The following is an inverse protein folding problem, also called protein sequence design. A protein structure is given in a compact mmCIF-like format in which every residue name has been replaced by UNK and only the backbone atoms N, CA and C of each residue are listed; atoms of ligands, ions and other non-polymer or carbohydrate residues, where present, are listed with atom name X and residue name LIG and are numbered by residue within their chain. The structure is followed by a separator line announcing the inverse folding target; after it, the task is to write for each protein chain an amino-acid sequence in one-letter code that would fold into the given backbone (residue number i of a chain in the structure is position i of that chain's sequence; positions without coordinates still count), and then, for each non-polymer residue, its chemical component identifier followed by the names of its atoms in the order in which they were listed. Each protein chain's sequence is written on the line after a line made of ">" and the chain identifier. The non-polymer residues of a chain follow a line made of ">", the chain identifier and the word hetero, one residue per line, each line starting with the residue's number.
data_IF_111201881861
#
_entry.id   IF_111201881861
#
_cell.length_a   1.000
_cell.length_b   1.000
_cell.length_c   1.000
_cell.angle_alpha   90.00
_cell.angle_beta   90.00
_cell.angle_gamma   90.00
#
_symmetry.space_group_name_H-M   'P 1'
#
loop_
_entity.id
_entity.type
_entity.pdbx_description
1 polymer ?
#
# COMPACT_ATOMS: atom_id res chain seq x y z
N UNK A 1 -31.64 -17.83 1.26
CA UNK A 1 -31.36 -17.07 -0.18
C UNK A 1 -30.55 -15.97 -0.04
N UNK A 2 -29.57 -16.22 0.25
CA UNK A 2 -28.28 -15.52 0.59
C UNK A 2 -26.86 -15.55 -0.02
N UNK A 3 -26.89 -16.80 -0.75
CA UNK A 3 -25.50 -17.11 -1.24
C UNK A 3 -25.22 -16.91 -2.83
N UNK A 4 -25.65 -15.42 -3.33
CA UNK A 4 -25.56 -14.98 -4.76
C UNK A 4 -25.39 -13.55 -4.53
N UNK A 5 -25.33 -12.69 -3.28
CA UNK A 5 -24.76 -11.33 -3.14
C UNK A 5 -23.31 -11.69 -2.31
N UNK A 6 -22.44 -12.00 -1.79
CA UNK A 6 -21.45 -12.21 -1.07
C UNK A 6 -20.12 -12.52 -2.32
N UNK A 7 -20.60 -13.60 -3.16
CA UNK A 7 -19.55 -13.80 -4.26
C UNK A 7 -19.04 -12.81 -4.99
N UNK A 8 -20.32 -12.01 -5.65
CA UNK A 8 -20.44 -10.58 -6.45
C UNK A 8 -19.81 -9.51 -5.89
N UNK A 9 -19.81 -9.22 -4.38
CA UNK A 9 -19.12 -8.12 -4.15
C UNK A 9 -17.30 -8.46 -3.40
N UNK A 10 -17.26 -9.59 -3.56
CA UNK A 10 -16.08 -9.90 -3.49
C UNK A 10 -14.98 -9.73 -5.00
N UNK A 11 -15.73 -10.04 -6.09
CA UNK A 11 -15.22 -9.92 -7.32
C UNK A 11 -14.91 -8.91 -7.52
N UNK A 12 -15.91 -7.70 -7.24
CA UNK A 12 -16.26 -6.60 -7.26
C UNK A 12 -14.75 -5.51 -6.42
N UNK A 13 -14.71 -6.34 -5.31
CA UNK A 13 -13.31 -5.66 -4.29
C UNK A 13 -12.14 -5.74 -5.04
N UNK A 14 -11.97 -6.77 -5.35
CA UNK A 14 -11.04 -7.49 -6.31
C UNK A 14 -10.18 -6.56 -7.18
N UNK A 15 -11.37 -6.56 -8.22
CA UNK A 15 -11.87 -5.62 -9.43
C UNK A 15 -11.17 -4.52 -9.36
N UNK A 16 -11.54 -3.77 -7.68
CA UNK A 16 -11.38 -2.06 -7.94
C UNK A 16 -10.18 -2.26 -7.40
N UNK A 17 -9.54 -2.93 -6.49
CA UNK A 17 -8.10 -2.94 -5.92
C UNK A 17 -7.09 -3.36 -7.32
N UNK A 18 -7.48 -4.15 -8.02
CA UNK A 18 -6.32 -4.20 -9.50
C UNK A 18 -6.71 -2.88 -10.47
N UNK A 19 -7.55 -2.36 -10.44
CA UNK A 19 -7.95 -1.14 -11.19
C UNK A 19 -7.12 -0.17 -10.39
N UNK A 20 -7.11 0.26 -9.13
CA UNK A 20 -6.60 1.21 -8.73
C UNK A 20 -4.63 0.63 -8.66
N UNK A 21 -4.83 -0.41 -8.46
CA UNK A 21 -3.28 -0.57 -8.90
C UNK A 21 -2.37 -0.54 -10.23
N UNK A 22 -3.22 -1.03 -11.12
CA UNK A 22 -3.30 -0.37 -12.53
C UNK A 22 -3.02 0.75 -13.12
N UNK A 23 -3.52 1.69 -12.12
CA UNK A 23 -3.36 3.32 -12.61
C UNK A 23 -2.42 3.74 -11.69
N UNK A 24 -1.68 3.17 -10.53
CA UNK A 24 -0.77 3.54 -9.75
C UNK A 24 0.01 3.67 -11.00
N UNK A 25 0.26 2.72 -11.41
CA UNK A 25 1.70 1.63 -12.45
C UNK A 25 1.28 2.61 -13.25
N UNK A 26 0.45 2.90 -14.05
CA UNK A 26 0.51 4.09 -15.17
C UNK A 26 1.12 5.27 -14.89
N UNK A 27 1.11 5.57 -13.94
CA UNK A 27 1.34 6.59 -12.92
C UNK A 27 3.45 6.96 -13.27
N UNK A 28 3.46 5.38 -12.07
CA UNK A 28 4.88 5.74 -12.40
C UNK A 28 5.69 5.65 -14.04
N UNK A 29 5.10 4.60 -14.49
CA UNK A 29 5.18 4.66 -15.88
C UNK A 29 5.72 5.98 -16.94
N UNK A 30 4.81 7.06 -16.39
CA UNK A 30 4.80 8.49 -16.88
C UNK A 30 5.55 9.00 -16.09
N UNK A 31 7.00 8.74 -14.91
CA UNK A 31 7.40 9.65 -14.14
C UNK A 31 6.65 10.23 -13.15
N UNK A 32 5.32 10.30 -12.99
CA UNK A 32 4.33 11.06 -12.34
C UNK A 32 4.94 10.60 -10.48
N UNK A 33 5.18 8.99 -10.39
CA UNK A 33 5.37 8.75 -9.41
C UNK A 33 6.51 7.48 -9.03
N UNK A 34 7.52 7.94 -7.79
CA UNK A 34 8.80 7.09 -7.80
C UNK A 34 8.05 5.61 -7.48
N UNK A 35 7.64 4.77 -7.51
CA UNK A 35 7.61 3.38 -6.57
C UNK A 35 7.86 2.65 -7.27
N UNK A 36 9.14 1.86 -7.03
CA UNK A 36 10.08 0.64 -7.22
C UNK A 36 9.23 -0.77 -7.22
N UNK A 37 8.29 -0.96 -6.52
CA UNK A 37 7.24 -2.10 -6.13
C UNK A 37 6.11 -2.40 -6.91
N UNK A 38 5.11 -1.25 -7.16
CA UNK A 38 3.78 -1.67 -7.60
C UNK A 38 3.89 -2.42 -8.82
N UNK A 39 4.91 -2.48 -9.61
CA UNK A 39 4.60 -3.41 -10.50
C UNK A 39 4.93 -4.90 -10.63
N UNK A 40 4.99 -5.45 -9.45
CA UNK A 40 5.13 -6.85 -8.41
C UNK A 40 3.64 -7.19 -8.59
N UNK A 41 2.49 -6.06 -8.06
CA UNK A 41 1.70 -6.19 -7.35
C UNK A 41 0.66 -6.32 -9.17
N UNK A 42 0.95 -5.88 -9.98
CA UNK A 42 -0.07 -6.08 -11.37
C UNK A 42 0.69 -6.93 -12.38
N UNK A 43 -0.63 -7.57 -12.29
CA UNK A 43 -0.97 -8.67 -13.19
C UNK A 43 -1.00 -8.05 -14.53
N UNK A 44 -1.83 -7.10 -14.83
CA UNK A 44 -1.46 -6.65 -16.31
C UNK A 44 -1.94 -4.97 -16.26
N UNK A 45 -1.15 -4.45 -17.49
CA UNK A 45 -0.16 -2.82 -17.14
C UNK A 45 -1.54 -2.51 -18.22
N UNK A 46 -2.15 -1.39 -17.78
CA UNK A 46 -2.99 -0.51 -18.17
C UNK A 46 -2.70 0.75 -18.47
N UNK A 47 -2.52 1.57 -19.62
CA UNK A 47 -2.39 3.17 -19.51
C UNK A 47 -3.75 3.89 -19.36
N UNK A 48 -3.47 4.97 -18.50
CA UNK A 48 -4.58 6.08 -17.97
C UNK A 48 -4.53 7.01 -19.43
N UNK A 49 -5.87 7.75 -19.48
CA UNK A 49 -5.46 8.80 -19.74
C UNK A 49 -4.85 9.93 -18.81
N UNK A 50 -4.12 11.23 -19.20
CA UNK A 50 -3.61 12.43 -18.34
C UNK A 50 -4.37 12.84 -17.59
N UNK A 51 -5.55 12.66 -17.40
CA UNK A 51 -6.73 13.78 -16.90
C UNK A 51 -6.26 12.83 -15.23
N UNK A 52 -6.86 10.73 -15.25
CA UNK A 52 -6.76 10.21 -14.25
C UNK A 52 -5.20 10.20 -13.56
N UNK A 53 -4.09 10.14 -14.57
CA UNK A 53 -2.97 10.06 -13.56
C UNK A 53 -2.54 11.13 -13.05
N UNK A 54 -2.99 12.30 -13.49
CA UNK A 54 -3.32 13.33 -12.31
C UNK A 54 -3.90 13.32 -11.36
N UNK A 55 -5.12 12.87 -11.39
CA UNK A 55 -6.25 12.79 -10.41
C UNK A 55 -5.38 11.97 -9.15
N UNK A 56 -4.85 10.61 -9.49
CA UNK A 56 -3.91 9.75 -8.68
C UNK A 56 -3.23 9.98 -8.06
N UNK A 57 -1.72 10.83 -9.02
CA UNK A 57 -0.86 11.75 -8.68
C UNK A 57 -1.11 12.88 -7.39
N UNK A 58 -2.19 13.25 -7.54
CA UNK A 58 -2.54 14.48 -6.32
C UNK A 58 -3.06 13.51 -5.38
N UNK A 59 -3.99 12.78 -5.41
CA UNK A 59 -4.56 11.99 -4.60
C UNK A 59 -3.02 10.90 -3.82
N UNK A 60 -2.17 10.78 -4.36
CA UNK A 60 -0.68 10.26 -4.01
C UNK A 60 -0.15 10.87 -3.19
N UNK A 61 0.04 12.06 -3.81
CA UNK A 61 1.48 13.12 -3.39
C UNK A 61 0.35 13.96 -2.04
N UNK A 62 -0.60 13.83 -1.65
CA UNK A 62 -1.69 14.22 -0.39
C UNK A 62 -1.07 13.57 0.48
N UNK A 63 -1.39 12.57 0.55
CA UNK A 63 -1.64 11.53 1.33
C UNK A 63 0.20 11.75 1.70
N UNK A 64 0.82 11.41 0.78
CA UNK A 64 2.64 11.38 1.10
C UNK A 64 2.65 13.06 1.79
N UNK A 65 2.22 13.81 1.65
CA UNK A 65 2.30 14.83 2.44
C UNK A 65 2.00 14.81 3.68
N UNK A 66 1.01 14.34 4.11
CA UNK A 66 0.21 14.26 5.31
C UNK A 66 0.79 13.15 6.42
N UNK A 67 1.71 11.94 5.47
CA UNK A 67 2.13 11.33 6.22
C UNK A 67 3.60 11.63 6.85
N UNK A 68 4.58 12.39 6.03
CA UNK A 68 5.77 12.83 6.14
C UNK A 68 5.60 14.01 7.11
N UNK A 69 4.92 14.44 7.26
CA UNK A 69 4.46 15.55 8.15
C UNK A 69 3.97 15.00 9.70
N UNK A 70 3.47 13.89 9.53
CA UNK A 70 3.40 13.02 10.59
C UNK A 70 4.58 12.23 11.52
N UNK A 71 5.26 11.41 10.70
CA UNK A 71 6.36 11.22 10.80
C UNK A 71 7.44 12.24 11.19
N UNK A 72 7.69 12.91 10.28
CA UNK A 72 8.60 14.23 10.75
C UNK A 72 8.07 15.23 12.00
N UNK A 73 7.35 14.95 12.52
CA UNK A 73 6.22 15.69 13.75
C UNK A 73 7.86 15.35 14.62
N UNK A 74 7.81 16.35 15.77
CA UNK A 74 8.53 16.06 16.76
C UNK A 74 8.13 15.13 17.72
N UNK A 75 8.64 14.35 17.76
CA UNK A 75 8.51 12.78 18.99
C UNK A 75 8.15 13.52 20.34
N UNK A 76 7.00 13.34 20.63
CA UNK A 76 6.65 13.59 22.38
C UNK A 76 7.37 12.80 23.04
N UNK A 77 7.16 12.89 24.29
CA UNK A 77 7.85 12.16 25.47
C UNK A 77 7.18 12.04 26.48
N UNK A 78 6.86 10.71 27.14
CA UNK A 78 5.81 10.46 27.85
C UNK A 78 7.14 9.57 29.07
N UNK A 79 6.81 9.72 30.07
CA UNK A 79 7.85 9.42 31.40
C UNK A 79 9.70 8.76 30.66
N UNK A 80 9.85 9.71 29.88
CA UNK A 80 11.31 9.89 29.38
C UNK A 80 11.29 9.01 28.02
N UNK A 81 10.64 8.29 27.73
CA UNK A 81 10.31 7.24 26.42
C UNK A 81 9.72 8.10 25.31
N UNK A 82 10.45 8.06 23.97
CA UNK A 82 9.80 8.61 23.12
C UNK A 82 8.50 7.55 22.73
N UNK A 83 7.68 8.49 22.10
CA UNK A 83 5.99 8.19 21.88
C UNK A 83 6.52 7.61 20.07
N UNK A 84 6.27 5.94 20.15
CA UNK A 84 6.36 5.55 18.91
C UNK A 84 5.49 5.62 18.13
N UNK A 85 5.72 5.89 16.75
CA UNK A 85 4.61 6.41 15.85
C UNK A 85 4.34 5.20 14.80
N UNK A 86 2.79 4.81 14.99
CA UNK A 86 1.98 3.49 14.28
C UNK A 86 1.22 3.64 13.32
N UNK A 87 1.57 3.22 11.60
CA UNK A 87 0.67 3.36 10.84
C UNK A 87 -0.46 2.42 10.73
N UNK A 88 -1.60 3.08 10.64
CA UNK A 88 -2.60 1.94 9.99
C UNK A 88 -3.19 2.15 9.13
N UNK A 89 -3.17 1.27 7.55
CA UNK A 89 -3.76 1.65 6.25
C UNK A 89 -5.11 0.53 6.16
N UNK A 90 -6.42 0.95 6.35
CA UNK A 90 -7.50 0.68 6.27
C UNK A 90 -8.06 0.37 4.87
N UNK A 91 -7.85 -0.78 4.16
CA UNK A 91 -8.46 -1.05 2.60
C UNK A 91 -7.17 -0.66 2.08
N UNK A 92 -5.86 -1.37 2.55
CA UNK A 92 -4.86 -1.32 2.01
C UNK A 92 -4.77 -1.76 0.80
N UNK A 93 -5.42 -2.44 -0.15
CA UNK A 93 -4.94 -3.27 -1.03
C UNK A 93 -3.49 -3.94 -1.42
N UNK A 94 -2.84 -3.68 -2.92
CA UNK A 94 -1.51 -3.52 -2.60
C UNK A 94 -0.97 -2.09 -2.89
N UNK A 95 -1.16 -1.60 -1.55
CA UNK A 95 -0.44 -0.52 -1.62
C UNK A 95 1.21 -0.56 -1.32
N UNK A 96 2.13 -0.01 -1.89
CA UNK A 96 3.32 -0.56 -1.53
C UNK A 96 4.27 0.78 -0.83
N UNK A 97 3.43 1.63 -0.36
CA UNK A 97 4.20 2.73 0.88
C UNK A 97 5.02 2.08 2.10
N UNK A 98 4.77 1.57 2.52
CA UNK A 98 5.45 0.58 3.43
C UNK A 98 7.35 0.48 2.75
N UNK A 99 6.74 -0.20 1.80
CA UNK A 99 8.61 -0.57 0.94
C UNK A 99 8.92 0.86 0.77
N UNK A 100 8.16 1.61 -0.32
CA UNK A 100 8.88 2.77 -0.23
C UNK A 100 9.53 3.92 1.03
N UNK A 101 8.96 3.91 1.74
CA UNK A 101 9.42 4.32 3.55
C UNK A 101 10.27 3.41 4.03
N UNK A 102 10.38 2.33 3.64
CA UNK A 102 11.55 1.77 4.38
C UNK A 102 12.78 2.34 3.40
N UNK A 103 12.84 2.21 1.76
CA UNK A 103 13.74 2.39 1.46
C UNK A 103 14.43 3.83 1.43
N UNK A 104 13.44 4.71 1.94
CA UNK A 104 13.25 6.19 1.89
C UNK A 104 14.03 6.59 3.59
N UNK A 105 14.37 5.23 4.52
CA UNK A 105 14.57 5.50 5.79
C UNK A 105 13.54 6.17 6.63
N UNK A 106 12.10 6.31 6.25
CA UNK A 106 11.31 7.13 7.27
C UNK A 106 9.75 6.12 7.73
N UNK A 107 10.44 4.46 7.72
CA UNK A 107 9.23 3.57 8.23
C UNK A 107 8.67 3.81 9.50
N UNK A 108 7.44 3.63 9.89
CA UNK A 108 7.24 4.18 11.31
C UNK A 108 7.74 2.63 12.03
N UNK A 109 7.81 2.75 13.44
CA UNK A 109 8.28 1.87 13.97
C UNK A 109 6.74 0.58 13.76
N UNK A 110 5.69 0.69 13.15
CA UNK A 110 4.64 -0.08 13.36
C UNK A 110 3.87 0.20 11.90
N UNK A 111 4.00 -0.45 10.98
CA UNK A 111 2.79 -0.20 9.80
C UNK A 111 1.55 -1.40 9.44
N UNK A 112 0.69 -1.15 9.75
CA UNK A 112 -0.38 -2.53 10.06
C UNK A 112 -0.99 -1.87 8.45
N UNK A 113 -1.54 -3.14 8.07
CA UNK A 113 -2.61 -2.83 6.82
C UNK A 113 -3.51 -3.80 7.06
N UNK A 114 -4.91 -3.64 6.73
CA UNK A 114 -5.69 -4.61 7.01
C UNK A 114 -6.69 -3.84 5.66
N UNK A 115 -7.11 -5.53 5.10
CA UNK A 115 -8.36 -5.52 4.24
C UNK A 115 -9.01 -6.89 4.35
N UNK A 116 -9.69 -6.75 3.18
CA UNK A 116 -10.41 -8.55 3.14
C UNK A 116 -9.04 -9.56 3.28
N UNK A 117 -9.73 -10.90 3.59
CA UNK A 117 -8.58 -12.29 3.44
C UNK A 117 -8.31 -12.10 2.00
N UNK A 118 -9.17 -11.95 1.64
CA UNK A 118 -8.73 -12.64 -0.35
C UNK A 118 -7.93 -11.66 -0.49
N UNK A 119 -7.89 -10.02 -0.40
CA UNK A 119 -7.22 -8.80 -0.98
C UNK A 119 -5.87 -9.55 0.03
N UNK A 120 -5.77 -9.73 1.14
CA UNK A 120 -4.22 -9.86 2.28
C UNK A 120 -3.27 -11.43 1.82
N UNK A 121 -4.43 -11.93 1.62
CA UNK A 121 -3.73 -13.51 1.43
C UNK A 121 -3.03 -13.38 -0.28
N UNK A 122 -3.62 -12.90 -1.13
CA UNK A 122 -2.77 -12.55 -2.33
C UNK A 122 -2.03 -11.57 -2.32
N UNK A 123 -1.55 -10.78 -1.59
CA UNK A 123 -0.86 -9.81 -1.18
C UNK A 123 0.21 -10.37 -0.69
N UNK A 124 0.33 -11.14 0.91
CA UNK A 124 0.93 -11.75 1.63
C UNK A 124 1.71 -12.91 0.36
N UNK A 125 1.04 -13.72 -0.41
CA UNK A 125 1.40 -14.90 -1.92
C UNK A 125 2.49 -13.85 -2.79
N UNK A 126 1.81 -12.51 -3.42
CA UNK A 126 3.22 -11.85 -4.05
C UNK A 126 4.27 -11.60 -2.65
N UNK A 127 4.47 -11.45 -2.19
CA UNK A 127 5.31 -10.53 -1.15
C UNK A 127 6.04 -12.32 -1.33
N UNK A 128 6.02 -13.16 -0.47
CA UNK A 128 6.49 -14.07 -0.24
C UNK A 128 7.16 -15.04 -1.75
N UNK A 129 6.72 -14.69 -3.16
CA UNK A 129 7.34 -14.60 -4.15
C UNK A 129 8.45 -14.02 -4.85
N UNK A 130 8.58 -12.56 -3.98
CA UNK A 130 9.37 -11.75 -4.70
C UNK A 130 10.43 -11.64 -3.36
N UNK A 131 11.72 -11.58 -3.46
CA UNK A 131 12.58 -11.62 -2.30
C UNK A 131 12.92 -10.49 -2.21
N UNK A 132 13.26 -9.26 -2.79
CA UNK A 132 12.85 -7.67 -2.81
C UNK A 132 11.82 -6.99 -2.21
N UNK A 133 10.50 -7.93 -1.88
CA UNK A 133 9.82 -7.65 -0.74
C UNK A 133 9.74 -8.25 0.18
N UNK A 134 10.37 -9.27 0.26
CA UNK A 134 10.60 -9.93 1.84
C UNK A 134 11.70 -9.59 2.24
N UNK A 135 12.87 -9.05 1.72
CA UNK A 135 13.75 -8.31 2.69
C UNK A 135 13.57 -7.19 3.04
N UNK A 136 12.73 -6.35 2.89
CA UNK A 136 12.09 -5.15 3.02
C UNK A 136 11.19 -5.33 4.41
N UNK A 137 10.56 -6.46 4.52
CA UNK A 137 9.47 -6.38 5.61
C UNK A 137 10.03 -7.07 7.00
N UNK A 138 11.03 -7.40 6.87
CA UNK A 138 12.45 -7.69 8.47
C UNK A 138 12.17 -9.13 9.35
N UNK A 139 12.43 -9.40 10.19
CA UNK A 139 12.38 -10.73 10.64
C UNK A 139 11.41 -11.09 11.25
N UNK A 140 10.06 -10.58 11.25
CA UNK A 140 8.91 -10.96 12.26
C UNK A 140 7.81 -10.49 11.05
N UNK A 141 7.07 -10.51 10.06
CA UNK A 141 6.15 -10.28 9.85
C UNK A 141 4.93 -10.90 10.08
N UNK A 142 3.86 -10.20 10.45
CA UNK A 142 2.59 -11.10 11.31
C UNK A 142 1.70 -10.89 10.01
N UNK A 143 1.07 -11.91 9.58
CA UNK A 143 0.32 -12.05 8.45
C UNK A 143 -0.88 -12.75 9.45
N UNK A 144 -1.52 -11.89 10.16
CA UNK A 144 -2.96 -12.31 10.53
C UNK A 144 -4.06 -12.86 9.46
N UNK A 145 -4.69 -13.87 9.23
CA UNK A 145 -6.18 -13.71 8.39
C UNK A 145 -6.86 -14.32 9.10
#
# INVERSE_FOLDING_TARGET
>A
KEMASSSSNRDAVQATNDDATASKLSCVKKGYIKDNYVHLFVRRQVKRAPIINRGYYARWAAMRKLLFQFLDAETQTVDDTPLKKQVLSLGAGYDTTFFQLQEEGKAPTLYVELDFKEVTSKKAAIINSHEQLREKIGKSPRISQ
#
